data_IF_495383559419
#
_entry.id   IF_495383559419
#
_cell.length_a   1.000
_cell.length_b   1.000
_cell.length_c   1.000
_cell.angle_alpha   90.00
_cell.angle_beta   90.00
_cell.angle_gamma   90.00
#
_symmetry.space_group_name_H-M   'P 1'
#
loop_
_entity.id
_entity.type
_entity.pdbx_description
1 polymer ?
#
# COMPACT_ATOMS: atom_id res chain seq x y z
N UNK A 1 -9.29 -45.60 -52.48
CA UNK A 1 -9.53 -44.60 -52.02
C UNK A 1 -8.90 -44.08 -50.87
N UNK A 2 -7.92 -42.86 -51.03
CA UNK A 2 -6.97 -42.09 -50.92
C UNK A 2 -6.50 -42.34 -49.13
N UNK A 3 -5.69 -42.48 -49.17
CA UNK A 3 -4.74 -42.56 -47.80
C UNK A 3 -4.17 -41.17 -47.63
N UNK A 4 -4.68 -40.06 -46.93
CA UNK A 4 -3.61 -38.82 -46.80
C UNK A 4 -2.76 -39.18 -45.68
N UNK A 5 -1.91 -39.30 -45.60
CA UNK A 5 -0.40 -39.31 -44.57
C UNK A 5 -0.09 -37.57 -44.83
N UNK A 6 -0.12 -36.91 -43.60
CA UNK A 6 -0.03 -35.91 -43.31
C UNK A 6 1.22 -35.65 -42.68
N UNK A 7 2.53 -35.13 -43.73
CA UNK A 7 3.66 -35.50 -42.53
C UNK A 7 3.54 -33.82 -42.06
N UNK A 8 3.73 -33.53 -40.51
CA UNK A 8 3.61 -32.81 -39.78
C UNK A 8 5.46 -32.60 -39.55
N UNK A 9 6.26 -31.31 -40.45
CA UNK A 9 7.20 -31.50 -40.44
C UNK A 9 7.93 -30.47 -38.90
N UNK A 10 8.61 -31.18 -38.25
CA UNK A 10 8.88 -30.59 -36.75
C UNK A 10 9.97 -29.87 -37.35
N UNK A 11 9.86 -28.15 -37.21
CA UNK A 11 10.42 -27.41 -37.09
C UNK A 11 11.64 -27.78 -35.63
N UNK A 12 12.60 -28.50 -36.21
CA UNK A 12 14.03 -28.16 -35.01
C UNK A 12 14.04 -26.78 -34.24
N UNK A 13 13.86 -26.35 -33.73
CA UNK A 13 14.71 -25.09 -32.88
C UNK A 13 16.51 -25.62 -32.44
N UNK A 14 17.55 -24.88 -33.56
CA UNK A 14 18.62 -25.26 -33.28
C UNK A 14 19.23 -23.75 -32.05
N UNK A 15 19.55 -24.01 -31.31
CA UNK A 15 19.99 -22.79 -30.96
C UNK A 15 21.03 -21.84 -31.39
N UNK A 16 21.49 -20.89 -31.67
CA UNK A 16 22.46 -20.11 -32.14
C UNK A 16 24.17 -20.61 -31.42
N UNK A 17 24.61 -20.78 -31.79
CA UNK A 17 26.17 -21.39 -31.80
C UNK A 17 27.37 -19.87 -31.22
N UNK A 18 27.59 -20.25 -30.27
CA UNK A 18 27.77 -19.24 -29.23
C UNK A 18 29.38 -18.70 -29.43
N UNK A 19 29.86 -19.18 -30.74
CA UNK A 19 31.39 -19.31 -30.86
C UNK A 19 31.71 -19.08 -32.16
N UNK A 20 31.39 -18.02 -32.05
CA UNK A 20 31.81 -16.86 -33.73
C UNK A 20 31.75 -15.16 -32.91
N UNK A 21 32.81 -14.88 -32.18
CA UNK A 21 32.98 -13.34 -31.71
C UNK A 21 34.13 -13.48 -32.28
N UNK A 22 35.29 -13.27 -33.24
CA UNK A 22 36.21 -12.93 -33.85
C UNK A 22 36.65 -11.31 -33.51
N UNK A 23 38.00 -11.45 -33.01
CA UNK A 23 38.23 -10.26 -32.12
C UNK A 23 38.03 -8.99 -32.78
N UNK A 24 37.36 -8.46 -32.34
CA UNK A 24 37.26 -6.73 -32.21
C UNK A 24 38.34 -6.31 -31.40
N UNK A 25 39.22 -5.78 -31.70
CA UNK A 25 40.32 -5.92 -30.54
C UNK A 25 40.08 -4.17 -29.87
N UNK A 26 39.64 -3.75 -28.41
CA UNK A 26 39.03 -2.29 -27.85
C UNK A 26 40.44 -1.22 -27.87
N UNK A 27 40.11 -0.48 -29.05
CA UNK A 27 41.09 0.88 -28.78
C UNK A 27 40.56 1.75 -27.35
N UNK A 28 41.68 1.91 -26.39
CA UNK A 28 41.27 2.43 -25.42
C UNK A 28 40.84 3.83 -25.41
N UNK A 29 40.16 3.97 -25.12
CA UNK A 29 38.92 5.16 -25.40
C UNK A 29 39.04 5.52 -24.06
N UNK A 30 39.41 6.92 -23.07
CA UNK A 30 38.67 7.64 -22.06
C UNK A 30 38.01 7.44 -21.37
N UNK A 31 37.80 6.46 -20.00
CA UNK A 31 36.59 6.11 -19.02
C UNK A 31 35.89 7.65 -18.84
N UNK A 32 35.39 7.91 -19.50
CA UNK A 32 33.98 8.22 -18.82
C UNK A 32 33.24 7.29 -18.50
N UNK A 33 32.77 7.62 -17.20
CA UNK A 33 31.73 6.92 -16.38
C UNK A 33 30.32 7.22 -17.01
N UNK A 34 30.05 6.28 -18.43
CA UNK A 34 28.86 7.01 -19.10
C UNK A 34 27.91 6.19 -18.07
N UNK A 35 26.93 6.74 -17.44
CA UNK A 35 25.87 6.56 -17.02
C UNK A 35 24.91 5.39 -17.42
N UNK A 36 25.21 3.90 -17.80
CA UNK A 36 24.51 3.33 -18.91
C UNK A 36 23.06 3.12 -17.91
N UNK A 37 22.42 3.49 -19.29
CA UNK A 37 20.99 3.32 -18.79
C UNK A 37 20.59 1.95 -18.93
N UNK A 38 19.90 1.44 -18.24
CA UNK A 38 19.60 0.17 -19.24
C UNK A 38 17.74 0.04 -19.60
N UNK A 39 17.43 -0.48 -21.07
CA UNK A 39 16.49 -0.74 -21.50
C UNK A 39 15.70 -1.29 -20.55
N UNK A 40 13.81 -1.49 -20.88
CA UNK A 40 12.73 -2.47 -20.52
C UNK A 40 13.25 -4.07 -20.54
N UNK A 41 13.55 -4.19 -21.57
CA UNK A 41 14.27 -5.51 -22.39
C UNK A 41 15.49 -6.42 -21.46
N UNK A 42 16.76 -5.01 -21.09
CA UNK A 42 17.83 -5.21 -20.46
C UNK A 42 17.87 -5.98 -19.06
N UNK A 43 16.69 -4.88 -18.30
CA UNK A 43 16.03 -5.08 -16.65
C UNK A 43 15.64 -6.63 -16.67
N UNK A 44 14.20 -6.66 -18.04
CA UNK A 44 13.95 -7.86 -17.42
C UNK A 44 14.72 -8.90 -18.19
N UNK A 45 16.09 -8.86 -18.60
CA UNK A 45 17.18 -10.10 -18.69
C UNK A 45 17.38 -10.30 -17.14
N UNK A 46 17.84 -9.27 -16.92
CA UNK A 46 18.77 -9.75 -15.44
C UNK A 46 17.34 -9.86 -13.99
N UNK A 47 16.11 -9.50 -14.11
CA UNK A 47 15.24 -10.09 -13.09
C UNK A 47 15.01 -11.65 -13.54
N UNK A 48 14.74 -11.96 -14.73
CA UNK A 48 15.04 -13.44 -15.48
C UNK A 48 15.74 -14.27 -14.50
N UNK A 49 17.44 -14.06 -14.81
CA UNK A 49 18.72 -14.65 -14.16
C UNK A 49 18.54 -14.42 -12.37
N UNK A 50 18.18 -13.52 -11.88
CA UNK A 50 17.80 -12.97 -10.09
C UNK A 50 16.94 -14.84 -10.08
N UNK A 51 15.33 -15.08 -10.67
CA UNK A 51 14.83 -15.58 -10.24
C UNK A 51 15.05 -17.09 -10.51
N UNK A 52 15.87 -17.21 -12.18
CA UNK A 52 16.58 -18.41 -11.96
C UNK A 52 17.48 -19.24 -10.92
N UNK A 53 18.44 -18.52 -10.62
CA UNK A 53 19.22 -18.73 -9.52
C UNK A 53 18.41 -18.24 -7.75
N UNK A 54 17.06 -18.21 -8.15
CA UNK A 54 17.25 -17.32 -6.82
C UNK A 54 17.31 -18.45 -5.41
N UNK A 55 17.14 -19.52 -5.88
CA UNK A 55 17.84 -20.57 -4.51
C UNK A 55 19.13 -20.29 -4.12
N UNK A 56 19.90 -19.81 -4.83
CA UNK A 56 21.31 -19.36 -4.41
C UNK A 56 21.60 -18.50 -3.42
N UNK A 57 20.28 -17.59 -3.76
CA UNK A 57 20.44 -16.71 -2.98
C UNK A 57 19.90 -17.01 -1.83
N UNK A 58 19.18 -17.63 -1.73
CA UNK A 58 18.26 -18.02 -0.20
C UNK A 58 19.59 -18.50 1.16
N UNK A 59 20.96 -19.01 0.55
CA UNK A 59 22.11 -19.45 1.43
C UNK A 59 23.10 -17.85 2.01
N UNK A 60 22.79 -18.24 3.00
CA UNK A 60 23.65 -16.17 3.84
C UNK A 60 24.71 -16.72 3.90
N UNK A 61 25.88 -17.32 3.53
CA UNK A 61 27.07 -16.91 2.47
C UNK A 61 27.14 -17.04 1.08
N UNK A 62 26.42 -17.23 0.67
CA UNK A 62 25.96 -17.61 -0.84
C UNK A 62 25.88 -16.76 -1.78
N UNK A 63 25.22 -15.09 -0.73
CA UNK A 63 24.90 -13.83 -1.66
C UNK A 63 25.85 -13.31 -2.47
N UNK A 64 27.14 -13.44 -2.29
CA UNK A 64 27.99 -12.74 -2.59
C UNK A 64 28.07 -13.53 -3.95
N UNK A 65 28.65 -14.64 -4.12
CA UNK A 65 29.02 -15.66 -5.09
C UNK A 65 27.40 -15.55 -6.15
N UNK A 66 26.21 -15.86 -5.50
CA UNK A 66 24.79 -15.18 -6.42
C UNK A 66 24.96 -14.00 -7.29
N UNK A 67 25.29 -12.62 -6.89
CA UNK A 67 25.75 -11.75 -7.50
C UNK A 67 26.67 -11.77 -8.57
N UNK A 68 27.87 -12.27 -8.01
CA UNK A 68 28.89 -12.26 -9.18
C UNK A 68 28.05 -13.27 -10.13
N UNK A 69 27.56 -14.19 -9.84
CA UNK A 69 26.97 -14.84 -10.67
C UNK A 69 26.05 -14.44 -12.11
N UNK A 70 24.96 -13.78 -11.13
CA UNK A 70 24.28 -12.71 -12.46
C UNK A 70 25.04 -11.50 -12.82
N UNK A 71 26.02 -11.34 -12.19
CA UNK A 71 26.77 -10.38 -12.88
C UNK A 71 27.47 -10.68 -14.82
N UNK A 72 27.91 -11.91 -14.20
CA UNK A 72 28.79 -12.44 -15.18
C UNK A 72 27.74 -13.29 -16.66
N UNK A 73 26.57 -13.46 -15.98
CA UNK A 73 25.44 -14.02 -16.67
C UNK A 73 24.73 -12.92 -17.68
N UNK A 74 24.49 -11.90 -16.81
CA UNK A 74 23.65 -10.63 -17.28
C UNK A 74 24.72 -10.08 -18.31
N UNK A 75 26.38 -9.74 -17.64
CA UNK A 75 27.17 -9.46 -18.96
C UNK A 75 27.37 -10.32 -20.47
N UNK A 76 27.50 -11.33 -20.28
CA UNK A 76 27.39 -12.26 -21.42
C UNK A 76 25.99 -12.52 -22.50
N UNK A 77 24.51 -11.91 -21.72
CA UNK A 77 23.43 -11.93 -22.37
C UNK A 77 23.50 -10.54 -22.70
N UNK A 78 23.80 -9.51 -22.07
CA UNK A 78 24.04 -8.09 -22.57
C UNK A 78 24.90 -7.44 -23.86
N UNK A 79 26.39 -8.21 -23.59
CA UNK A 79 27.36 -8.00 -24.48
C UNK A 79 27.96 -7.02 -24.00
N UNK A 80 27.71 -6.78 -22.61
CA UNK A 80 28.17 -5.42 -21.76
C UNK A 80 28.50 -5.94 -20.60
N UNK A 81 29.24 -4.96 -19.67
CA UNK A 81 29.75 -5.25 -18.60
C UNK A 81 28.83 -4.92 -17.33
N UNK A 82 28.42 -5.48 -16.25
CA UNK A 82 27.03 -5.49 -15.68
C UNK A 82 28.22 -5.20 -14.53
N UNK A 83 28.27 -4.08 -13.72
CA UNK A 83 29.27 -3.81 -12.98
C UNK A 83 28.47 -4.01 -11.31
N UNK A 84 27.07 -3.42 -10.73
CA UNK A 84 26.44 -3.84 -9.82
C UNK A 84 25.25 -3.97 -9.71
N UNK A 85 25.12 -5.63 -10.08
CA UNK A 85 23.83 -6.50 -10.27
C UNK A 85 22.79 -5.83 -8.88
N UNK A 86 23.18 -5.75 -7.74
CA UNK A 86 22.58 -5.83 -6.23
C UNK A 86 22.19 -4.27 -6.05
N UNK A 87 22.96 -3.57 -6.59
CA UNK A 87 22.44 -2.01 -6.20
C UNK A 87 21.31 -1.86 -7.43
N UNK A 88 21.82 -2.38 -8.82
CA UNK A 88 20.68 -2.25 -9.72
C UNK A 88 18.90 -3.17 -9.44
N UNK A 89 19.21 -4.14 -8.81
CA UNK A 89 18.02 -4.73 -8.79
C UNK A 89 17.45 -4.26 -7.58
N UNK A 90 17.98 -3.12 -6.54
CA UNK A 90 17.58 -2.83 -5.60
C UNK A 90 16.83 -1.87 -6.03
N UNK A 91 17.74 -0.70 -6.70
CA UNK A 91 16.67 0.47 -7.43
C UNK A 91 15.70 0.10 -8.26
N UNK A 92 15.58 -0.73 -9.28
CA UNK A 92 14.42 -1.50 -9.89
C UNK A 92 13.36 -1.82 -9.02
N UNK A 93 13.51 -2.32 -7.96
CA UNK A 93 12.61 -2.76 -6.64
C UNK A 93 12.06 -1.76 -6.52
N UNK A 94 12.82 -0.70 -6.08
CA UNK A 94 12.16 0.42 -4.97
C UNK A 94 11.84 1.11 -6.58
N UNK A 95 11.84 1.52 -7.76
CA UNK A 95 11.49 1.93 -8.93
C UNK A 95 9.74 1.39 -8.59
N UNK A 96 9.67 -0.14 -8.68
CA UNK A 96 8.37 -1.00 -9.18
C UNK A 96 7.21 -0.45 -7.80
N UNK A 97 7.64 -0.35 -6.22
CA UNK A 97 6.98 -0.50 -5.79
C UNK A 97 6.68 1.36 -5.26
N UNK A 98 7.49 2.40 -6.45
CA UNK A 98 6.66 3.68 -6.35
C UNK A 98 5.83 3.53 -7.74
N UNK A 99 6.16 2.93 -8.19
CA UNK A 99 4.88 2.72 -10.09
C UNK A 99 3.58 1.88 -9.01
N UNK A 100 3.81 1.11 -8.55
CA UNK A 100 2.64 0.72 -8.43
C UNK A 100 2.05 1.22 -7.13
N UNK A 101 2.55 1.86 -6.22
CA UNK A 101 2.09 2.95 -5.23
C UNK A 101 1.16 4.12 -6.07
N UNK A 102 1.94 4.88 -6.80
CA UNK A 102 1.27 5.40 -7.62
C UNK A 102 0.15 4.94 -8.73
N UNK A 103 0.21 3.87 -9.45
CA UNK A 103 -1.27 3.26 -9.93
C UNK A 103 -2.16 2.72 -9.05
N UNK A 104 -1.90 2.31 -7.93
CA UNK A 104 -3.07 2.11 -6.85
C UNK A 104 -3.62 3.26 -6.76
N UNK A 105 -3.26 4.85 -6.42
CA UNK A 105 -3.69 5.92 -6.40
C UNK A 105 -4.58 6.42 -7.17
N UNK A 106 -4.38 5.98 -8.58
CA UNK A 106 -4.88 6.78 -9.48
C UNK A 106 -6.00 5.80 -9.62
N UNK A 107 -5.88 4.59 -10.19
CA UNK A 107 -7.00 3.62 -10.56
C UNK A 107 -7.72 2.18 -9.51
N UNK A 108 -7.46 2.37 -8.36
CA UNK A 108 -7.83 2.02 -7.26
C UNK A 108 -7.77 0.36 -6.92
N UNK A 109 -6.99 -0.05 -8.21
CA UNK A 109 -6.30 -1.25 -8.27
C UNK A 109 -5.09 -1.70 -8.54
N UNK A 110 -3.76 -1.66 -8.03
CA UNK A 110 -2.95 -1.98 -8.40
C UNK A 110 -2.39 -3.27 -8.96
N UNK A 111 -3.04 -3.53 -10.21
CA UNK A 111 -2.35 -5.49 -10.86
C UNK A 111 -1.16 -5.38 -11.80
N UNK A 112 -0.47 -5.83 -11.49
CA UNK A 112 0.94 -6.55 -12.48
C UNK A 112 0.67 -6.65 -14.09
N UNK A 113 0.43 -5.41 -14.49
CA UNK A 113 0.10 -6.36 -16.35
C UNK A 113 1.00 -6.45 -17.41
N UNK A 114 2.14 -6.17 -16.86
CA UNK A 114 3.34 -6.87 -17.36
C UNK A 114 4.33 -7.59 -17.24
N UNK A 115 5.14 -8.18 -18.06
CA UNK A 115 6.45 -9.76 -17.74
C UNK A 115 7.36 -9.15 -16.85
N UNK A 116 7.69 -7.44 -16.92
CA UNK A 116 8.46 -6.75 -16.24
C UNK A 116 8.31 -7.00 -14.70
N UNK A 117 7.11 -6.34 -14.56
CA UNK A 117 6.13 -6.07 -13.17
C UNK A 117 5.84 -7.11 -12.63
N UNK A 118 5.21 -8.87 -12.93
CA UNK A 118 4.85 -9.85 -12.66
C UNK A 118 6.32 -10.46 -12.32
N UNK A 119 7.61 -10.21 -13.18
CA UNK A 119 8.90 -10.46 -12.70
C UNK A 119 9.36 -9.83 -11.34
N UNK A 120 9.04 -8.92 -11.16
CA UNK A 120 9.41 -8.00 -9.79
C UNK A 120 8.69 -8.39 -8.61
N UNK A 121 7.74 -8.59 -8.77
CA UNK A 121 6.22 -9.32 -7.73
C UNK A 121 7.14 -10.45 -7.29
N UNK A 122 6.99 -11.03 -8.19
CA UNK A 122 7.66 -12.85 -8.07
C UNK A 122 9.65 -12.62 -7.52
N UNK A 123 10.01 -11.64 -7.56
CA UNK A 123 11.49 -11.37 -7.06
C UNK A 123 11.34 -10.93 -5.52
N UNK A 124 10.20 -9.81 -5.52
CA UNK A 124 10.07 -8.92 -4.24
C UNK A 124 9.43 -10.22 -3.21
N UNK A 125 8.24 -11.04 -3.70
CA UNK A 125 7.86 -11.74 -2.56
C UNK A 125 8.60 -13.33 -2.24
N UNK A 126 10.38 -13.50 -3.14
CA UNK A 126 11.09 -14.13 -2.33
C UNK A 126 11.98 -13.11 -1.53
N UNK A 127 12.16 -12.36 -2.02
CA UNK A 127 13.55 -11.54 -1.05
C UNK A 127 12.94 -11.18 -0.03
N UNK A 128 11.08 -10.93 0.09
CA UNK A 128 10.41 -11.00 1.54
C UNK A 128 10.34 -12.33 2.33
N UNK A 129 10.16 -13.29 1.51
CA UNK A 129 9.79 -15.06 2.05
C UNK A 129 11.41 -14.82 2.98
N UNK A 130 12.34 -14.73 2.18
CA UNK A 130 13.76 -15.13 2.62
C UNK A 130 14.66 -14.85 3.61
N UNK A 131 13.24 -13.93 4.57
CA UNK A 131 13.73 -13.03 5.62
C UNK A 131 15.22 -12.71 5.84
N UNK A 132 15.63 -11.96 4.98
CA UNK A 132 16.65 -11.41 4.93
C UNK A 132 17.30 -9.98 5.40
N UNK A 133 15.72 -9.83 6.11
CA UNK A 133 15.33 -8.44 7.12
C UNK A 133 15.62 -7.03 6.61
N UNK A 134 16.06 -7.60 5.18
CA UNK A 134 16.66 -5.76 4.36
C UNK A 134 15.67 -5.70 3.26
N UNK A 135 14.62 -6.44 3.00
CA UNK A 135 13.55 -6.25 2.32
C UNK A 135 12.26 -5.80 2.80
N UNK A 136 12.20 -5.54 4.08
CA UNK A 136 11.32 -5.10 4.76
C UNK A 136 11.07 -3.32 5.73
N UNK A 137 11.17 -2.58 4.29
CA UNK A 137 10.42 -1.51 4.86
C UNK A 137 9.53 -2.07 6.05
N UNK A 138 10.06 -1.84 7.65
CA UNK A 138 9.25 -2.10 8.30
C UNK A 138 8.05 -1.21 8.37
N UNK A 139 6.67 -1.78 7.93
CA UNK A 139 5.77 -1.54 9.43
C UNK A 139 5.99 -2.61 10.45
N UNK A 140 6.32 -2.00 11.81
CA UNK A 140 7.00 -2.72 12.51
C UNK A 140 6.09 -3.31 13.31
N UNK A 141 5.16 -3.97 12.57
CA UNK A 141 3.87 -4.80 13.46
C UNK A 141 3.31 -5.45 11.97
N UNK A 142 3.28 -7.00 11.63
CA UNK A 142 2.75 -7.04 10.10
C UNK A 142 3.05 -8.69 10.07
N UNK A 143 3.59 -9.61 10.74
CA UNK A 143 3.34 -10.93 11.18
C UNK A 143 2.50 -12.07 11.70
N UNK A 144 2.17 -11.44 12.44
CA UNK A 144 1.12 -12.13 13.60
C UNK A 144 0.14 -11.47 13.61
N UNK A 145 -0.12 -9.98 13.54
CA UNK A 145 -1.33 -9.12 13.56
C UNK A 145 -2.09 -9.06 12.11
N UNK A 146 -1.49 -9.09 11.21
CA UNK A 146 -1.83 -9.15 9.78
C UNK A 146 -3.41 -10.34 9.83
N UNK A 147 -2.77 -11.49 9.70
CA UNK A 147 -3.59 -12.57 9.74
C UNK A 147 -4.38 -12.69 10.35
N UNK A 148 -4.53 -12.35 12.07
CA UNK A 148 -5.94 -12.13 12.56
C UNK A 148 -6.55 -10.74 11.77
N UNK A 149 -5.75 -9.91 11.68
CA UNK A 149 -6.76 -8.74 11.11
C UNK A 149 -7.89 -8.92 9.83
N UNK A 150 -6.80 -9.55 9.27
CA UNK A 150 -7.51 -10.52 7.57
C UNK A 150 -8.36 -11.27 8.33
N UNK A 151 -8.54 -12.02 9.61
CA UNK A 151 -9.48 -12.80 9.55
C UNK A 151 -10.91 -12.11 10.30
N UNK A 152 -10.48 -11.31 11.19
CA UNK A 152 -11.18 -10.28 11.88
C UNK A 152 -11.85 -9.47 10.44
N UNK A 153 -11.43 -9.21 9.96
CA UNK A 153 -11.59 -8.30 8.62
C UNK A 153 -12.79 -9.17 7.57
N UNK A 154 -12.28 -10.67 7.44
CA UNK A 154 -13.37 -11.40 7.20
C UNK A 154 -14.61 -12.02 7.95
N UNK A 155 -14.60 -12.29 9.24
CA UNK A 155 -15.59 -12.27 9.99
C UNK A 155 -16.18 -11.90 9.91
N UNK A 156 -16.43 -10.28 10.10
CA UNK A 156 -16.91 -8.91 9.83
C UNK A 156 -17.90 -8.65 8.41
N UNK A 157 -16.69 -8.85 7.56
CA UNK A 157 -17.53 -9.01 6.39
C UNK A 157 -19.02 -9.86 6.21
N UNK A 158 -18.32 -11.05 6.42
CA UNK A 158 -19.22 -12.19 6.50
C UNK A 158 -20.18 -11.97 7.58
N UNK A 159 -20.23 -11.26 8.92
CA UNK A 159 -21.12 -10.97 9.36
C UNK A 159 -22.22 -10.00 9.16
N UNK A 160 -21.53 -8.84 8.05
CA UNK A 160 -22.30 -7.83 8.01
C UNK A 160 -23.00 -8.47 6.20
N UNK A 161 -22.77 -9.45 5.96
CA UNK A 161 -23.96 -9.78 4.66
C UNK A 161 -24.55 -11.11 5.20
N UNK A 162 -24.00 -11.73 6.13
CA UNK A 162 -25.44 -12.53 7.03
C UNK A 162 -26.92 -11.78 7.70
N UNK A 163 -25.84 -10.51 8.19
CA UNK A 163 -26.82 -9.78 9.17
C UNK A 163 -27.82 -9.31 8.29
N UNK A 164 -27.11 -8.12 6.71
CA UNK A 164 -28.10 -7.60 5.95
C UNK A 164 -28.94 -8.55 5.03
N UNK A 165 -28.50 -9.79 5.13
CA UNK A 165 -29.94 -10.99 4.45
C UNK A 165 -30.58 -11.10 5.49
N UNK A 166 -30.35 -11.08 6.82
CA UNK A 166 -31.25 -11.84 8.11
C UNK A 166 -32.00 -10.31 8.18
N UNK A 167 -32.07 -9.01 7.63
CA UNK A 167 -32.60 -8.01 7.90
C UNK A 167 -33.92 -7.74 7.25
N UNK A 168 -33.58 -9.00 5.61
CA UNK A 168 -34.82 -8.77 4.88
C UNK A 168 -35.59 -9.32 5.21
N UNK A 169 -37.10 -9.04 5.78
CA UNK A 169 -38.13 -9.81 6.54
C UNK A 169 -38.40 -10.54 5.15
N UNK A 170 -38.70 -12.15 5.43
CA UNK A 170 -39.08 -12.81 4.40
C UNK A 170 -40.27 -12.36 3.78
N UNK A 171 -40.76 -13.17 2.25
CA UNK A 171 -41.82 -11.92 1.54
C UNK A 171 -42.69 -12.96 2.18
N UNK A 172 -42.83 -14.05 3.29
CA UNK A 172 -43.92 -14.89 3.53
C UNK A 172 -44.17 -13.92 5.24
N UNK A 173 -43.07 -13.87 5.70
CA UNK A 173 -43.41 -12.66 6.88
C UNK A 173 -44.52 -11.21 6.65
N UNK A 174 -44.05 -10.69 5.50
CA UNK A 174 -44.47 -9.44 4.82
C UNK A 174 -46.18 -9.98 4.21
N UNK A 175 -46.22 -11.45 3.51
CA UNK A 175 -47.68 -11.66 3.09
C UNK A 175 -48.45 -11.95 4.52
N UNK A 176 -48.30 -12.41 5.62
CA UNK A 176 -48.73 -12.43 6.97
C UNK A 176 -49.33 -11.38 7.57
N UNK A 177 -48.16 -10.47 6.89
CA UNK A 177 -48.59 -8.93 7.32
C UNK A 177 -49.97 -8.07 7.04
N UNK A 178 -50.58 -8.71 5.69
CA UNK A 178 -51.54 -8.09 4.94
C UNK A 178 -52.78 -8.38 5.96
N UNK A 179 -53.78 -7.50 6.51
CA UNK A 179 -55.13 -7.68 6.73
C UNK A 179 -56.15 -8.44 6.01
N UNK A 180 -56.13 -9.50 6.18
CA UNK A 180 -57.37 -10.35 4.83
C UNK A 180 -58.36 -8.95 5.29
N UNK A 181 -58.30 -8.17 4.17
CA UNK A 181 -59.83 -7.31 3.79
C UNK A 181 -60.88 -8.28 2.87
N UNK A 182 -61.28 -9.00 4.04
CA UNK A 182 -62.37 -10.27 3.15
C UNK A 182 -63.69 -9.19 3.65
N UNK A 183 -64.27 -8.14 3.18
CA UNK A 183 -66.02 -7.98 2.69
C UNK A 183 -66.78 -8.16 3.73
N UNK A 184 -66.92 -7.21 4.68
CA UNK A 184 -68.29 -7.84 5.97
C UNK A 184 -69.21 -5.98 6.35
N UNK A 185 -70.04 -5.59 5.72
CA UNK A 185 -70.52 -4.33 6.81
C UNK A 185 -70.87 -3.96 7.88
N UNK A 186 -70.77 -2.33 8.53
CA UNK A 186 -72.08 -2.44 9.35
C UNK A 186 -71.81 -2.15 10.75
N UNK A 187 -71.69 -1.11 11.29
CA UNK A 187 -71.40 -0.24 12.91
C UNK A 187 -72.28 -0.76 14.03
N UNK A 188 -71.55 -0.44 15.20
CA UNK A 188 -72.44 0.50 16.37
C UNK A 188 -71.91 0.33 17.76
N UNK A 189 -70.92 1.15 18.38
CA UNK A 189 -71.34 1.50 19.38
C UNK A 189 -70.28 0.81 20.70
N UNK A 190 -69.81 1.68 21.59
CA UNK A 190 -69.92 1.70 23.21
C UNK A 190 -68.65 0.98 23.72
N UNK A 191 -67.74 2.26 24.14
CA UNK A 191 -66.48 2.15 25.47
C UNK A 191 -67.75 1.49 26.35
N UNK A 192 -66.91 1.15 27.30
CA UNK A 192 -66.31 1.96 28.78
C UNK A 192 -65.41 1.44 29.49
N UNK A 193 -64.10 2.55 29.90
CA UNK A 193 -63.90 2.89 31.05
C UNK A 193 -63.21 1.87 31.86
N UNK A 194 -62.16 1.98 32.14
CA UNK A 194 -60.65 1.22 32.98
C UNK A 194 -59.41 1.98 33.27
N UNK A 195 -59.60 3.00 34.49
CA UNK A 195 -58.15 3.86 34.45
C UNK A 195 -57.88 3.03 36.39
N UNK A 196 -57.14 3.52 36.76
CA UNK A 196 -55.50 4.13 36.32
C UNK A 196 -54.43 3.75 37.33
N UNK A 197 -53.23 4.41 37.16
CA UNK A 197 -52.34 4.24 38.27
C UNK A 197 -51.03 2.80 37.81
N UNK A 198 -50.04 3.56 37.26
CA UNK A 198 -48.31 3.22 37.32
C UNK A 198 -47.58 3.41 36.76
N UNK A 199 -47.46 5.08 36.08
CA UNK A 199 -46.35 5.40 35.15
C UNK A 199 -46.38 7.28 35.44
N UNK A 200 -45.49 7.10 36.48
CA UNK A 200 -44.85 8.42 36.79
C UNK A 200 -43.82 8.11 37.92
N UNK A 201 -42.83 7.54 37.36
CA UNK A 201 -41.22 8.04 38.23
C UNK A 201 -39.58 7.29 37.66
N UNK A 202 -39.53 6.74 36.19
CA UNK A 202 -38.62 6.63 35.16
C UNK A 202 -38.26 7.57 34.37
N UNK A 203 -38.95 8.73 34.52
CA UNK A 203 -38.83 9.64 33.38
C UNK A 203 -37.81 10.85 33.49
N UNK A 204 -37.09 10.64 35.01
CA UNK A 204 -36.30 12.05 35.15
C UNK A 204 -34.80 11.41 35.51
N UNK A 205 -34.65 10.31 35.34
CA UNK A 205 -33.84 9.53 35.42
C UNK A 205 -32.82 9.28 33.77
N UNK A 206 -33.87 9.23 32.55
CA UNK A 206 -33.69 9.17 31.13
C UNK A 206 -33.15 10.40 30.91
N UNK A 207 -34.02 11.61 31.36
CA UNK A 207 -33.62 12.91 30.96
C UNK A 207 -32.09 13.27 31.47
N UNK A 208 -31.67 13.05 32.83
CA UNK A 208 -30.43 13.44 32.89
C UNK A 208 -29.25 12.70 31.84
N UNK A 209 -29.40 11.14 31.91
CA UNK A 209 -28.58 10.98 30.90
C UNK A 209 -28.72 11.44 29.38
N UNK A 210 -29.48 11.64 28.79
CA UNK A 210 -29.92 12.16 27.38
C UNK A 210 -29.24 13.64 27.42
N UNK A 211 -29.29 14.10 28.61
CA UNK A 211 -28.71 15.84 28.75
C UNK A 211 -26.98 15.33 28.95
N UNK A 212 -26.33 14.57 29.51
CA UNK A 212 -24.75 14.11 30.12
C UNK A 212 -24.53 14.27 28.35
N UNK A 213 -25.22 13.03 27.65
CA UNK A 213 -25.02 12.44 26.06
C UNK A 213 -24.49 13.79 25.04
N UNK A 214 -26.00 14.19 25.10
CA UNK A 214 -25.74 15.73 24.34
C UNK A 214 -24.11 16.23 24.53
N UNK A 215 -24.04 17.08 25.81
CA UNK A 215 -22.76 17.50 26.69
C UNK A 215 -21.90 17.14 26.01
N UNK A 216 -21.52 15.61 26.03
CA UNK A 216 -20.26 14.33 25.92
C UNK A 216 -20.53 14.74 24.36
N UNK A 217 -21.48 14.71 23.42
CA UNK A 217 -21.21 14.89 21.87
C UNK A 217 -20.55 16.19 21.24
N UNK A 218 -21.11 17.25 22.23
CA UNK A 218 -20.53 18.60 22.25
C UNK A 218 -19.28 19.13 22.19
N UNK A 219 -18.94 18.21 23.55
CA UNK A 219 -17.32 17.83 23.63
C UNK A 219 -16.20 17.53 22.42
N UNK A 220 -16.32 16.53 22.12
CA UNK A 220 -16.09 15.59 20.88
C UNK A 220 -15.87 16.42 20.17
N UNK A 221 -17.59 17.30 19.56
CA UNK A 221 -17.51 18.20 18.39
C UNK A 221 -16.76 19.12 18.36
N UNK A 222 -16.08 19.84 19.24
CA UNK A 222 -15.28 21.00 20.01
C UNK A 222 -13.90 20.50 20.08
N UNK A 223 -13.60 19.05 20.34
CA UNK A 223 -12.19 18.69 19.96
C UNK A 223 -11.77 18.58 19.27
N UNK A 224 -12.39 17.67 18.12
CA UNK A 224 -12.48 17.84 16.85
C UNK A 224 -12.51 18.54 15.52
N UNK A 225 -12.96 20.14 16.12
CA UNK A 225 -12.62 20.84 15.80
C UNK A 225 -11.32 21.95 15.90
N UNK A 226 -10.81 21.49 16.83
CA UNK A 226 -9.78 22.32 17.70
C UNK A 226 -8.62 21.12 17.05
N UNK A 227 -8.95 20.33 16.62
CA UNK A 227 -7.66 19.50 15.89
C UNK A 227 -7.26 19.93 14.76
N UNK A 228 -8.91 20.30 13.77
CA UNK A 228 -8.98 20.32 12.40
C UNK A 228 -7.98 21.63 12.26
N UNK A 229 -8.22 22.91 13.53
CA UNK A 229 -7.51 24.68 13.20
C UNK A 229 -6.26 23.80 13.37
N UNK A 230 -5.46 22.96 14.24
CA UNK A 230 -4.38 22.66 14.70
C UNK A 230 -3.72 22.07 13.32
N UNK A 231 -4.52 21.38 12.79
CA UNK A 231 -3.50 20.62 11.24
C UNK A 231 -3.48 21.64 10.70
N UNK A 232 -4.45 22.54 10.10
CA UNK A 232 -4.64 23.54 8.98
C UNK A 232 -3.17 24.65 9.49
N UNK A 233 -2.98 25.03 10.82
CA UNK A 233 -2.31 25.77 11.18
C UNK A 233 -0.64 24.94 10.85
N UNK A 234 -0.75 23.87 11.41
CA UNK A 234 0.52 23.24 10.81
C UNK A 234 0.83 22.79 9.35
N UNK A 235 0.23 22.82 8.59
CA UNK A 235 -0.04 22.99 7.37
C UNK A 235 0.68 24.14 6.58
N UNK A 236 0.09 24.99 7.24
CA UNK A 236 0.71 26.69 6.98
C UNK A 236 2.36 26.55 7.47
N UNK A 237 2.40 26.01 8.25
CA UNK A 237 3.96 26.13 8.86
C UNK A 237 4.88 25.33 7.76
N UNK A 238 4.16 24.21 7.16
CA UNK A 238 4.97 23.39 6.40
C UNK A 238 5.23 24.14 5.48
N UNK A 239 4.06 24.63 4.41
CA UNK A 239 3.86 25.65 2.96
C UNK A 239 5.36 26.82 3.26
N UNK A 240 5.33 27.62 4.22
CA UNK A 240 6.12 28.55 4.80
C UNK A 240 7.47 28.05 4.81
N UNK A 241 7.68 26.97 5.40
CA UNK A 241 9.28 26.08 5.13
C UNK A 241 9.75 25.95 3.45
N UNK A 242 9.11 25.46 2.70
CA UNK A 242 9.06 25.05 1.94
C UNK A 242 8.89 26.52 0.69
N UNK A 243 8.13 27.26 1.35
CA UNK A 243 8.65 29.02 0.08
C UNK A 243 10.03 29.43 0.74
N UNK A 244 10.13 29.49 1.65
CA UNK A 244 11.96 30.03 1.84
C UNK A 244 12.99 29.25 1.35
N UNK A 245 13.04 27.73 1.36
CA UNK A 245 13.68 26.96 0.51
C UNK A 245 13.59 27.28 -0.89
N UNK A 246 12.64 27.76 -1.58
CA UNK A 246 12.45 27.77 -2.80
C UNK A 246 13.40 29.70 -3.28
N UNK A 247 13.05 30.01 -2.66
CA UNK A 247 13.42 31.74 -2.85
C UNK A 247 15.45 31.77 -2.43
N UNK A 248 15.72 30.51 -1.60
CA UNK A 248 17.09 30.46 -1.34
C UNK A 248 17.82 30.00 -2.37
N UNK A 249 17.16 28.74 -3.42
CA UNK A 249 17.78 28.53 -4.11
C UNK A 249 17.51 29.27 -5.47
N UNK A 250 16.62 30.29 -5.64
CA UNK A 250 16.30 31.24 -6.71
C UNK A 250 17.58 32.56 -6.52
N UNK A 251 18.29 32.71 -5.28
CA UNK A 251 19.16 33.74 -4.82
C UNK A 251 20.40 33.09 -5.17
N UNK A 252 21.17 32.29 -4.89
CA UNK A 252 22.27 31.43 -5.52
C UNK A 252 22.90 31.48 -6.51
N UNK A 253 22.08 31.72 -7.69
CA UNK A 253 22.80 31.06 -9.04
C UNK A 253 23.11 31.85 -9.88
N UNK A 254 23.76 33.08 -8.95
CA UNK A 254 24.82 33.60 -9.62
C UNK A 254 26.70 33.83 -9.07
N UNK A 255 27.07 33.19 -10.20
CA UNK A 255 28.63 33.00 -9.71
C UNK A 255 29.63 31.82 -9.02
N UNK A 256 30.21 31.10 -9.77
CA UNK A 256 31.34 30.21 -9.56
C UNK A 256 31.33 28.90 -9.20
N UNK A 257 31.43 28.12 -10.18
CA UNK A 257 31.75 27.03 -9.63
C UNK A 257 31.47 25.36 -9.54
N UNK A 258 30.96 24.68 -10.81
CA UNK A 258 30.40 23.53 -10.44
C UNK A 258 31.06 22.31 -9.63
N UNK A 259 31.61 22.71 -8.76
CA UNK A 259 32.47 21.71 -7.86
C UNK A 259 31.95 21.96 -6.29
N UNK A 260 31.61 23.29 -5.94
CA UNK A 260 30.69 23.30 -4.65
C UNK A 260 29.13 22.86 -4.78
N UNK A 261 28.52 22.80 -5.75
CA UNK A 261 26.89 22.16 -6.43
C UNK A 261 26.32 20.67 -5.90
N UNK A 262 27.20 19.84 -5.69
CA UNK A 262 27.33 18.60 -5.25
C UNK A 262 26.80 18.91 -3.83
N UNK A 263 28.02 19.38 -3.12
CA UNK A 263 28.24 19.69 -1.46
C UNK A 263 26.97 20.52 -0.73
N UNK A 264 26.70 21.49 -1.93
CA UNK A 264 25.23 21.25 -1.30
C UNK A 264 24.30 21.37 -1.34
N UNK A 265 24.03 20.22 -2.67
CA UNK A 265 22.65 19.52 -2.64
C UNK A 265 22.71 18.73 -1.23
N UNK A 266 24.15 18.06 -1.22
CA UNK A 266 23.82 16.61 -0.28
C UNK A 266 23.68 17.41 1.21
N UNK A 267 23.77 18.60 1.36
CA UNK A 267 23.26 18.98 2.53
C UNK A 267 22.17 20.22 2.82
N UNK A 268 21.59 20.14 1.62
CA UNK A 268 19.96 20.75 1.63
C UNK A 268 19.16 19.44 2.19
N UNK A 269 19.62 18.31 1.41
CA UNK A 269 19.04 16.92 1.71
C UNK A 269 18.90 16.43 2.73
N UNK A 270 20.03 16.80 3.59
CA UNK A 270 20.48 16.44 4.85
C UNK A 270 19.38 16.94 5.87
N UNK A 271 19.53 18.74 5.96
CA UNK A 271 18.81 19.52 6.77
C UNK A 271 17.34 19.03 6.52
N UNK A 272 16.77 19.38 4.97
CA UNK A 272 15.19 19.11 4.70
C UNK A 272 14.87 17.75 5.12
N UNK A 273 16.03 16.66 4.34
CA UNK A 273 15.46 15.62 5.34
C UNK A 273 15.32 15.01 6.83
N UNK A 274 16.11 15.63 7.75
CA UNK A 274 15.76 15.63 8.70
C UNK A 274 14.54 16.35 9.62
N UNK A 275 14.15 17.16 8.85
CA UNK A 275 13.36 18.43 9.58
C UNK A 275 12.17 17.34 8.93
N UNK A 276 11.88 17.26 7.71
CA UNK A 276 10.84 16.36 7.40
C UNK A 276 10.42 15.08 8.07
N UNK A 277 11.50 14.60 8.37
CA UNK A 277 11.21 13.17 8.88
C UNK A 277 11.12 12.92 10.62
N UNK A 278 11.26 14.52 11.07
CA UNK A 278 11.31 14.60 12.44
C UNK A 278 9.70 15.26 12.71
N UNK A 279 8.81 16.39 11.59
CA UNK A 279 7.58 16.48 11.65
C UNK A 279 6.82 14.98 11.61
N UNK A 280 6.93 14.27 10.62
CA UNK A 280 6.49 13.07 10.30
C UNK A 280 6.36 11.99 11.32
N UNK A 281 7.64 11.65 12.03
CA UNK A 281 7.49 10.94 12.90
C UNK A 281 6.56 11.74 14.37
N UNK A 282 6.67 13.19 14.47
CA UNK A 282 5.55 13.54 15.24
C UNK A 282 4.08 13.51 15.29
N UNK A 283 3.75 13.42 13.65
CA UNK A 283 2.49 13.34 13.28
C UNK A 283 2.05 11.89 13.77
N UNK A 284 2.86 10.97 13.28
CA UNK A 284 2.88 9.27 13.62
C UNK A 284 1.91 9.21 14.43
N UNK A 285 3.12 9.25 15.59
CA UNK A 285 3.02 9.26 17.27
C UNK A 285 1.49 9.83 18.04
N UNK A 286 1.15 11.01 16.95
CA UNK A 286 0.06 11.83 17.55
C UNK A 286 -1.28 10.98 16.64
N UNK A 287 -1.74 10.51 15.57
CA UNK A 287 -2.17 9.57 15.05
C UNK A 287 -2.38 8.14 16.34
N UNK A 288 -0.98 7.65 16.40
CA UNK A 288 -1.28 6.82 17.75
C UNK A 288 -2.32 6.78 18.47
N UNK A 289 -1.86 8.09 19.21
CA UNK A 289 -2.63 8.50 20.63
C UNK A 289 -4.41 8.79 20.42
N UNK A 290 -4.07 9.37 19.30
CA UNK A 290 -5.94 9.41 18.70
C UNK A 290 -6.53 8.06 18.55
N UNK A 291 -5.71 7.18 17.85
CA UNK A 291 -6.53 5.69 17.52
C UNK A 291 -6.55 5.07 19.25
N UNK A 292 -5.39 5.20 20.06
CA UNK A 292 -5.89 4.76 21.49
C UNK A 292 -7.20 5.75 22.03
N UNK A 293 -7.41 6.84 22.00
CA UNK A 293 -8.16 7.31 22.72
C UNK A 293 -9.72 7.05 22.22
N UNK A 294 -9.82 6.73 20.85
CA UNK A 294 -11.24 6.41 20.54
C UNK A 294 -11.64 4.99 20.65
N UNK A 295 -10.46 4.10 20.52
CA UNK A 295 -10.51 2.79 21.39
C UNK A 295 -11.10 2.66 22.90
N UNK A 296 -10.52 3.89 23.87
CA UNK A 296 -11.17 3.95 25.32
C UNK A 296 -12.40 4.71 25.12
N UNK A 297 -12.98 5.58 24.16
CA UNK A 297 -14.03 6.39 23.81
C UNK A 297 -15.18 4.95 23.59
N UNK A 298 -14.95 4.01 22.32
CA UNK A 298 -15.64 3.12 22.16
C UNK A 298 -15.84 1.31 23.29
N UNK A 299 -14.45 1.44 24.29
CA UNK A 299 -15.09 0.30 25.28
C UNK A 299 -15.87 1.21 26.55
N UNK A 300 -15.99 2.68 26.54
CA UNK A 300 -16.70 3.29 27.33
C UNK A 300 -18.38 3.59 27.30
N UNK A 301 -18.53 3.05 25.82
CA UNK A 301 -20.14 3.04 25.32
C UNK A 301 -20.32 2.24 25.32
N UNK A 302 -19.82 0.62 25.13
CA UNK A 302 -20.60 -0.57 24.63
C UNK A 302 -20.39 -0.90 26.46
N UNK A 303 -20.21 -0.50 27.56
CA UNK A 303 -20.55 -0.86 28.71
C UNK A 303 -21.68 0.14 29.46
N UNK A 304 -22.49 0.72 28.90
CA UNK A 304 -23.51 1.90 29.02
C UNK A 304 -24.71 1.33 28.78
#
# INVERSE_FOLDING_TARGET
>A
MSDSTGQNAGSIFVPPNPYNLSGAQPTGARGQDERVHLTKDEKLVIIHLCLLYAPEYSVPSGQGEFWKKVARLASQQLGRPVKNPSQMMRKMRDDYVILMASRSREMGTAQPDGEYEQSMEKWKHRVDSSGDGRGSVKPAIASSESAEVDKVQSEIHHHNMISTLSGKQTFEEALASLPDSGTGSAPIASSPVGSPAIVLSKSKAKEKKVEGLKEKRRKIQDQGKHLDEEIAAENIGLTKVLDKNADGLLAQGGNKGQKREEELLVQIDSEVGSEVIGQVTSIARRMDRMEEKQEEIDKTLVQV
#
